data_IF_068211286308
#
_entry.id   IF_068211286308
#
_cell.length_a   1.000
_cell.length_b   1.000
_cell.length_c   1.000
_cell.angle_alpha   90.00
_cell.angle_beta   90.00
_cell.angle_gamma   90.00
#
_symmetry.space_group_name_H-M   'P 1'
#
loop_
_entity.id
_entity.type
_entity.pdbx_description
1 polymer ?
#
# COMPACT_ATOMS: atom_id res chain seq x y z
N UNK A 1 -13.59 -35.72 -14.81
CA UNK A 1 -12.07 -34.73 -15.42
C UNK A 1 -13.28 -34.12 -16.34
N UNK A 2 -13.55 -34.48 -17.30
CA UNK A 2 -13.76 -34.17 -18.36
C UNK A 2 -15.25 -32.64 -18.28
N UNK A 3 -16.13 -33.06 -17.25
CA UNK A 3 -17.13 -32.06 -16.65
C UNK A 3 -16.90 -30.80 -15.72
N UNK A 4 -15.41 -31.43 -15.12
CA UNK A 4 -14.99 -29.85 -14.46
C UNK A 4 -14.32 -28.89 -15.36
N UNK A 5 -13.34 -30.08 -16.53
CA UNK A 5 -12.60 -29.05 -17.81
C UNK A 5 -13.87 -28.25 -18.67
N UNK A 6 -14.90 -28.58 -19.25
CA UNK A 6 -15.63 -28.23 -19.62
C UNK A 6 -16.64 -27.21 -18.86
N UNK A 7 -16.28 -27.07 -17.57
CA UNK A 7 -17.17 -26.05 -16.51
C UNK A 7 -15.91 -24.71 -16.70
N UNK A 8 -14.73 -25.20 -16.46
CA UNK A 8 -13.78 -24.20 -16.41
C UNK A 8 -13.84 -23.38 -17.69
N UNK A 9 -13.51 -23.79 -19.13
CA UNK A 9 -13.60 -23.07 -20.16
C UNK A 9 -14.88 -22.65 -20.71
N UNK A 10 -16.19 -22.93 -19.80
CA UNK A 10 -17.22 -21.88 -19.97
C UNK A 10 -17.11 -20.38 -19.35
N UNK A 11 -16.76 -21.19 -18.06
CA UNK A 11 -16.31 -19.93 -17.10
C UNK A 11 -15.41 -18.69 -17.27
N UNK A 12 -14.33 -19.29 -17.93
CA UNK A 12 -13.09 -19.04 -18.24
C UNK A 12 -13.41 -17.64 -19.86
N UNK A 13 -14.89 -18.44 -20.67
CA UNK A 13 -14.53 -17.61 -21.89
C UNK A 13 -15.76 -16.37 -21.34
N UNK A 14 -16.69 -16.59 -20.39
CA UNK A 14 -18.04 -15.87 -20.07
C UNK A 14 -16.64 -14.76 -18.88
N UNK A 15 -16.08 -14.88 -18.31
CA UNK A 15 -15.28 -13.59 -17.96
C UNK A 15 -14.04 -13.41 -18.66
N UNK A 16 -13.80 -14.01 -19.86
CA UNK A 16 -12.34 -13.26 -20.30
C UNK A 16 -13.67 -12.01 -21.42
N UNK A 17 -14.51 -12.62 -21.58
CA UNK A 17 -15.60 -11.86 -22.44
C UNK A 17 -15.89 -10.56 -21.81
N UNK A 18 -16.57 -10.91 -20.25
CA UNK A 18 -16.79 -9.60 -19.29
C UNK A 18 -16.05 -8.61 -19.98
N UNK A 19 -14.65 -8.89 -19.16
CA UNK A 19 -13.33 -8.19 -19.16
C UNK A 19 -13.51 -7.06 -19.77
N UNK A 20 -13.81 -7.16 -21.10
CA UNK A 20 -13.30 -6.67 -22.03
C UNK A 20 -14.51 -5.46 -22.25
N UNK A 21 -15.85 -5.30 -21.27
CA UNK A 21 -16.75 -4.14 -20.97
C UNK A 21 -15.92 -3.19 -20.35
N UNK A 22 -15.56 -3.49 -18.48
CA UNK A 22 -15.15 -2.65 -18.42
C UNK A 22 -13.47 -1.88 -18.52
N UNK A 23 -12.72 -2.74 -19.15
CA UNK A 23 -11.79 -1.97 -19.74
C UNK A 23 -11.63 -1.10 -20.73
N UNK A 24 -12.69 -1.46 -21.98
CA UNK A 24 -12.66 -1.06 -23.52
C UNK A 24 -14.21 -0.35 -23.75
N UNK A 25 -14.70 -1.38 -23.93
CA UNK A 25 -16.29 -1.25 -24.02
C UNK A 25 -17.50 0.06 -23.45
N UNK A 26 -17.12 0.10 -22.24
CA UNK A 26 -18.02 0.79 -21.30
C UNK A 26 -16.81 0.92 -20.00
N UNK A 27 -16.28 1.56 -19.72
CA UNK A 27 -15.26 1.89 -18.37
C UNK A 27 -15.89 2.69 -17.32
N UNK A 28 -17.41 2.66 -17.25
CA UNK A 28 -18.07 3.54 -16.19
C UNK A 28 -18.76 2.07 -15.42
N UNK A 29 -18.04 0.76 -15.74
CA UNK A 29 -18.85 0.12 -15.09
C UNK A 29 -17.20 -0.35 -13.88
N UNK A 30 -16.82 0.05 -14.08
CA UNK A 30 -15.44 0.34 -12.81
C UNK A 30 -15.77 1.06 -12.04
N UNK A 31 -16.85 1.88 -11.85
CA UNK A 31 -16.76 2.76 -10.98
C UNK A 31 -18.20 3.66 -10.68
N UNK A 32 -19.28 3.07 -10.81
CA UNK A 32 -20.79 3.39 -10.85
C UNK A 32 -21.04 3.54 -9.18
N UNK A 33 -20.71 5.12 -9.16
CA UNK A 33 -21.14 6.12 -7.91
C UNK A 33 -22.67 6.13 -7.92
N UNK A 34 -23.73 5.74 -7.43
CA UNK A 34 -25.35 6.16 -7.96
C UNK A 34 -25.57 7.38 -7.25
N UNK A 35 -24.74 7.87 -5.88
CA UNK A 35 -25.35 9.34 -5.25
C UNK A 35 -24.34 10.15 -6.14
N UNK A 36 -22.91 9.98 -6.76
CA UNK A 36 -22.53 11.16 -7.54
C UNK A 36 -23.37 11.07 -8.81
N UNK A 37 -24.18 10.31 -9.47
CA UNK A 37 -24.96 10.27 -10.86
C UNK A 37 -25.63 11.26 -10.65
N UNK A 38 -26.35 11.23 -9.45
CA UNK A 38 -27.91 11.58 -8.77
C UNK A 38 -27.86 13.27 -8.56
N UNK A 39 -26.62 13.60 -8.22
CA UNK A 39 -25.97 15.20 -7.39
C UNK A 39 -24.43 15.25 -8.28
N UNK A 40 -24.91 15.56 -9.76
CA UNK A 40 -23.85 16.04 -10.30
C UNK A 40 -22.38 17.51 -10.02
N UNK A 41 -23.23 18.06 -9.42
CA UNK A 41 -23.66 19.61 -9.30
C UNK A 41 -22.37 20.23 -7.99
N UNK A 42 -22.55 18.61 -7.39
CA UNK A 42 -21.61 19.69 -5.69
C UNK A 42 -20.59 18.99 -5.78
N UNK A 43 -19.17 20.10 -5.50
CA UNK A 43 -17.79 19.29 -5.31
C UNK A 43 -17.70 18.74 -3.99
N UNK A 44 -18.61 18.87 -2.93
CA UNK A 44 -18.53 17.78 -1.94
C UNK A 44 -18.67 16.36 -2.03
N UNK A 45 -20.34 16.46 -3.08
CA UNK A 45 -20.52 14.95 -2.97
C UNK A 45 -19.43 14.06 -3.83
N UNK A 46 -18.79 15.15 -5.27
CA UNK A 46 -17.99 14.54 -5.75
C UNK A 46 -16.54 13.74 -5.05
N UNK A 47 -16.25 14.82 -4.39
CA UNK A 47 -14.72 14.60 -3.33
C UNK A 47 -14.97 13.31 -2.59
N UNK A 48 -16.52 13.21 -1.88
CA UNK A 48 -16.73 12.29 -1.08
C UNK A 48 -16.69 10.78 -1.56
N UNK A 49 -18.17 10.96 -2.50
CA UNK A 49 -18.55 9.39 -3.12
C UNK A 49 -17.91 9.12 -4.87
N UNK A 50 -17.54 10.19 -5.61
CA UNK A 50 -16.95 10.27 -6.83
C UNK A 50 -15.54 9.53 -6.43
N UNK A 51 -14.67 8.76 -7.47
CA UNK A 51 -13.76 7.90 -7.20
C UNK A 51 -13.89 6.99 -8.47
N UNK A 52 -14.58 7.18 -9.55
CA UNK A 52 -14.40 5.95 -10.66
C UNK A 52 -12.93 6.50 -11.46
N UNK A 53 -12.79 7.35 -11.75
CA UNK A 53 -10.79 8.00 -11.98
C UNK A 53 -10.56 8.24 -10.74
N UNK A 54 -9.10 8.01 -10.82
CA UNK A 54 -7.85 8.76 -9.91
C UNK A 54 -8.33 10.24 -9.71
N UNK A 55 -7.87 10.46 -8.94
CA UNK A 55 -8.18 12.04 -8.40
C UNK A 55 -9.19 12.35 -8.01
N UNK A 56 -10.16 12.09 -8.52
CA UNK A 56 -11.80 12.52 -8.41
C UNK A 56 -11.82 12.27 -6.76
N UNK A 57 -12.22 11.29 -6.30
CA UNK A 57 -12.89 11.72 -4.71
C UNK A 57 -12.22 9.93 -3.85
N UNK A 58 -13.43 9.99 -2.91
CA UNK A 58 -12.59 8.97 -1.75
C UNK A 58 -13.49 7.71 -2.03
N UNK A 59 -14.57 7.65 -3.37
CA UNK A 59 -15.04 6.18 -3.60
C UNK A 59 -16.62 5.93 -2.27
N UNK A 60 -16.76 6.61 -1.53
CA UNK A 60 -17.77 6.26 -0.74
C UNK A 60 -19.11 5.45 -1.33
N UNK A 61 -19.22 4.12 -1.26
CA UNK A 61 -20.31 3.54 -1.84
C UNK A 61 -20.25 3.33 -2.86
N UNK A 62 -19.04 3.89 -4.17
CA UNK A 62 -18.98 3.30 -4.99
C UNK A 62 -19.02 1.59 -5.37
N UNK A 63 -19.80 1.22 -6.57
CA UNK A 63 -20.23 0.06 -7.24
C UNK A 63 -19.16 -0.57 -7.85
N UNK A 64 -18.11 -1.52 -7.89
CA UNK A 64 -17.44 -1.81 -9.08
C UNK A 64 -17.53 -3.02 -9.51
N UNK A 65 -18.15 -2.83 -10.76
CA UNK A 65 -18.34 -4.13 -11.58
C UNK A 65 -17.20 -4.95 -12.27
N UNK A 66 -16.02 -4.77 -11.89
CA UNK A 66 -14.62 -4.95 -12.74
C UNK A 66 -13.96 -5.86 -11.97
N UNK A 67 -13.69 -7.23 -12.44
CA UNK A 67 -12.91 -8.20 -10.85
C UNK A 67 -11.26 -7.76 -10.92
N UNK A 68 -10.99 -7.19 -11.99
CA UNK A 68 -9.50 -6.36 -11.29
C UNK A 68 -9.20 -5.88 -10.49
N UNK A 69 -10.55 -4.89 -10.14
CA UNK A 69 -10.72 -3.68 -9.07
C UNK A 69 -10.94 -4.45 -7.92
N UNK A 70 -11.86 -5.13 -7.81
CA UNK A 70 -12.67 -5.68 -6.86
C UNK A 70 -11.36 -6.86 -6.48
N UNK A 71 -10.68 -7.43 -6.91
CA UNK A 71 -9.59 -8.50 -6.54
C UNK A 71 -9.90 -9.43 -5.66
N UNK A 72 -9.56 -10.64 -5.27
CA UNK A 72 -9.28 -12.00 -4.32
C UNK A 72 -9.01 -12.33 -3.13
N UNK A 73 -8.52 -10.80 -2.60
CA UNK A 73 -8.11 -10.90 -1.33
C UNK A 73 -9.23 -11.08 0.03
N UNK A 74 -10.73 -10.26 -0.57
CA UNK A 74 -11.73 -10.38 0.00
C UNK A 74 -11.89 -12.08 0.53
N UNK A 75 -11.55 -12.88 -0.43
CA UNK A 75 -12.18 -14.39 -0.48
C UNK A 75 -10.90 -15.51 0.89
N UNK A 76 -10.07 -14.80 1.35
CA UNK A 76 -9.51 -15.88 1.88
C UNK A 76 -8.94 -15.05 2.96
N UNK A 77 -9.07 -13.87 3.30
CA UNK A 77 -8.76 -12.71 4.52
C UNK A 77 -10.04 -13.05 4.91
N UNK A 78 -9.28 -13.45 6.43
CA UNK A 78 -10.16 -13.47 7.38
C UNK A 78 -11.26 -11.95 7.74
N UNK A 79 -12.37 -12.55 8.33
CA UNK A 79 -13.70 -11.49 8.78
C UNK A 79 -12.99 -10.03 9.46
N UNK A 80 -12.12 -10.95 10.76
CA UNK A 80 -11.83 -9.55 11.25
C UNK A 80 -10.32 -8.26 11.10
N UNK A 81 -9.78 -9.58 9.96
CA UNK A 81 -8.67 -8.07 9.41
C UNK A 81 -9.61 -7.26 8.23
N UNK A 82 -10.86 -8.05 7.63
CA UNK A 82 -11.43 -7.07 6.63
C UNK A 82 -12.62 -6.02 7.50
N UNK A 83 -12.48 -6.20 8.92
CA UNK A 83 -13.33 -5.47 9.33
C UNK A 83 -12.30 -4.91 10.03
N UNK A 84 -11.09 -4.25 10.41
CA UNK A 84 -10.37 -3.90 11.06
C UNK A 84 -9.74 -2.53 9.41
N UNK A 85 -9.64 -3.49 8.21
CA UNK A 85 -9.05 -2.68 7.10
C UNK A 85 -10.63 -1.51 6.91
N UNK A 86 -11.30 -2.09 6.98
CA UNK A 86 -13.03 -1.38 6.28
C UNK A 86 -12.75 -0.02 8.00
N UNK A 87 -12.35 -0.18 8.76
CA UNK A 87 -12.44 0.85 10.36
C UNK A 87 -11.51 1.74 9.73
N UNK A 88 -10.50 1.56 9.29
CA UNK A 88 -9.44 2.00 9.06
C UNK A 88 -9.29 3.05 7.59
N UNK A 89 -10.10 2.19 6.94
CA UNK A 89 -10.52 3.00 5.38
C UNK A 89 -11.73 4.26 5.68
N UNK A 90 -12.72 4.20 6.77
CA UNK A 90 -13.37 5.29 7.04
C UNK A 90 -13.00 6.38 7.99
N UNK A 91 -11.93 5.57 8.81
CA UNK A 91 -10.92 6.87 9.44
C UNK A 91 -10.42 7.86 8.20
N UNK A 92 -9.68 7.06 7.56
CA UNK A 92 -8.99 7.64 6.42
C UNK A 92 -9.98 8.87 5.52
N UNK A 93 -11.18 8.26 5.18
CA UNK A 93 -12.40 9.17 4.83
C UNK A 93 -12.27 10.03 6.00
N UNK A 94 -12.63 10.24 7.40
CA UNK A 94 -13.04 11.10 7.99
C UNK A 94 -11.72 12.05 8.34
N UNK A 95 -10.58 12.14 8.02
CA UNK A 95 -8.83 12.67 8.00
C UNK A 95 -8.85 13.28 6.94
N UNK A 96 -9.60 12.68 5.17
CA UNK A 96 -8.43 13.54 4.30
C UNK A 96 -10.11 14.98 4.36
N UNK A 97 -11.32 14.76 5.17
CA UNK A 97 -12.21 15.82 4.96
C UNK A 97 -12.18 16.50 5.82
N UNK A 98 -11.69 16.10 7.35
CA UNK A 98 -11.14 16.94 8.45
C UNK A 98 -10.17 18.18 7.70
N UNK A 99 -9.35 17.41 6.97
CA UNK A 99 -7.87 17.98 6.69
C UNK A 99 -7.84 18.99 5.69
N UNK A 100 -9.02 18.76 4.64
CA UNK A 100 -9.38 19.84 3.70
C UNK A 100 -10.15 20.70 4.02
N UNK A 101 -11.03 19.97 4.70
CA UNK A 101 -12.25 21.65 4.92
C UNK A 101 -11.98 21.94 6.27
N UNK A 102 -11.24 21.86 7.00
CA UNK A 102 -10.34 22.41 7.89
C UNK A 102 -9.30 23.14 7.23
N UNK A 103 -8.89 23.01 6.33
CA UNK A 103 -8.18 24.22 5.73
C UNK A 103 -6.11 23.70 6.15
N UNK A 104 -6.45 22.43 6.90
CA UNK A 104 -4.90 22.13 6.89
C UNK A 104 -3.89 22.49 6.23
N UNK A 105 -2.99 22.81 6.12
CA UNK A 105 -1.59 23.19 5.60
C UNK A 105 -1.85 24.34 3.83
N UNK A 106 -2.95 25.09 4.07
CA UNK A 106 -3.53 25.49 3.00
C UNK A 106 -4.40 24.86 2.44
N UNK A 107 -4.83 23.64 2.37
CA UNK A 107 -5.19 22.56 1.31
C UNK A 107 -6.11 23.63 0.63
N UNK A 108 -7.20 24.78 0.22
CA UNK A 108 -8.32 25.29 -0.28
C UNK A 108 -7.73 25.46 -1.48
N UNK A 109 -6.04 25.71 -0.99
CA UNK A 109 -5.62 26.38 -2.55
C UNK A 109 -4.93 25.05 -3.61
N UNK A 110 -5.55 23.85 -3.19
CA UNK A 110 -4.93 22.64 -3.95
C UNK A 110 -5.80 21.87 -4.24
N UNK A 111 -5.87 21.20 -5.50
CA UNK A 111 -7.21 20.09 -5.31
C UNK A 111 -7.11 19.47 -4.55
N UNK A 112 -8.34 18.72 -3.93
CA UNK A 112 -9.04 17.80 -2.77
C UNK A 112 -7.68 16.60 -2.99
N UNK A 113 -7.55 16.15 -4.11
CA UNK A 113 -6.59 14.66 -4.46
C UNK A 113 -5.99 14.67 -5.74
N UNK A 114 -4.61 14.70 -5.30
CA UNK A 114 -3.47 14.64 -6.51
C UNK A 114 -2.29 14.41 -5.73
N UNK A 115 -1.52 13.92 -6.64
CA UNK A 115 -0.16 13.40 -7.07
C UNK A 115 0.73 14.36 -7.03
N UNK A 116 0.25 15.18 -7.99
CA UNK A 116 1.28 16.21 -8.67
C UNK A 116 1.90 17.25 -7.75
N UNK A 117 2.82 18.26 -7.86
CA UNK A 117 3.17 19.01 -7.36
C UNK A 117 2.31 20.31 -7.49
N UNK A 118 2.42 21.60 -6.63
CA UNK A 118 1.78 22.87 -6.75
C UNK A 118 2.58 23.94 -6.28
N UNK A 119 2.59 24.68 -7.19
CA UNK A 119 2.98 26.11 -6.86
C UNK A 119 2.54 26.86 -5.78
N UNK A 120 3.22 27.55 -4.40
CA UNK A 120 2.42 28.23 -3.13
C UNK A 120 1.25 29.28 -4.47
N UNK A 121 1.64 29.80 -5.41
CA UNK A 121 0.92 30.73 -6.00
C UNK A 121 -0.57 30.18 -6.79
N UNK A 122 -0.68 29.01 -6.30
CA UNK A 122 -1.87 28.20 -6.54
C UNK A 122 -3.15 28.74 -5.78
N UNK A 123 -4.04 28.71 -6.51
CA UNK A 123 -5.58 29.52 -5.84
C UNK A 123 -6.80 28.25 -6.08
N UNK A 124 -7.78 28.18 -5.54
CA UNK A 124 -8.98 27.18 -5.65
C UNK A 124 -9.70 27.22 -6.30
N UNK A 125 -9.29 28.30 -7.65
CA UNK A 125 -9.38 27.93 -8.85
C UNK A 125 -9.16 28.21 -9.99
N UNK A 126 -7.78 28.21 -10.05
CA UNK A 126 -6.61 28.01 -10.68
C UNK A 126 -4.86 27.09 -9.89
N UNK A 127 -5.10 25.93 -10.49
CA UNK A 127 -4.02 25.21 -10.00
C UNK A 127 -2.59 24.89 -10.69
N UNK A 128 -1.89 25.90 -10.63
CA UNK A 128 -0.41 25.71 -11.06
C UNK A 128 0.54 24.54 -10.62
N UNK A 129 1.04 23.97 -11.59
CA UNK A 129 1.56 22.58 -11.56
C UNK A 129 3.28 23.03 -11.11
N UNK A 130 3.90 22.59 -10.69
CA UNK A 130 5.40 23.33 -9.94
C UNK A 130 6.29 22.65 -11.00
N UNK A 131 7.23 23.50 -11.64
CA UNK A 131 8.21 22.73 -12.80
C UNK A 131 9.45 22.55 -11.72
N UNK A 132 9.24 21.23 -11.74
CA UNK A 132 10.92 20.21 -11.12
C UNK A 132 12.17 20.84 -12.02
N UNK A 133 11.59 21.41 -13.69
CA UNK A 133 12.98 21.09 -14.44
C UNK A 133 13.74 22.55 -13.80
N UNK A 134 12.69 23.38 -13.45
CA UNK A 134 13.06 25.32 -13.15
C UNK A 134 13.94 25.28 -11.85
N UNK A 135 13.98 24.21 -11.18
CA UNK A 135 15.22 24.34 -9.51
C UNK A 135 16.24 23.40 -9.76
N UNK A 136 16.57 22.73 -11.17
CA UNK A 136 17.53 21.57 -11.66
C UNK A 136 18.65 22.50 -12.59
N UNK A 137 19.91 22.22 -12.25
CA UNK A 137 20.66 23.27 -13.16
C UNK A 137 20.94 21.53 -13.87
N UNK A 138 21.84 22.13 -15.21
CA UNK A 138 22.15 21.40 -16.19
C UNK A 138 22.56 20.00 -15.57
N UNK A 139 23.76 19.82 -14.44
CA UNK A 139 23.98 18.70 -14.13
C UNK A 139 22.73 17.65 -12.75
N UNK A 140 21.57 18.37 -13.38
CA UNK A 140 20.73 17.62 -12.40
C UNK A 140 20.86 17.78 -10.82
N UNK A 141 21.63 19.10 -10.23
CA UNK A 141 21.60 19.35 -9.10
C UNK A 141 21.24 20.43 -8.66
N UNK A 142 20.28 20.64 -7.60
CA UNK A 142 19.44 21.66 -6.98
C UNK A 142 20.26 22.58 -7.22
N UNK A 143 19.81 23.74 -7.79
CA UNK A 143 19.92 24.91 -7.75
C UNK A 143 19.20 26.00 -6.74
N UNK A 144 19.95 26.47 -5.68
CA UNK A 144 19.25 26.92 -4.55
C UNK A 144 18.85 28.61 -4.52
N UNK A 145 19.80 28.99 -5.53
CA UNK A 145 19.16 30.73 -5.58
C UNK A 145 17.92 30.18 -6.77
N UNK A 146 17.59 29.28 -7.71
CA UNK A 146 16.46 28.97 -8.06
C UNK A 146 15.14 28.27 -7.29
N UNK A 147 15.95 27.96 -6.73
CA UNK A 147 14.94 27.31 -5.63
C UNK A 147 14.15 28.69 -4.48
N UNK A 148 14.73 29.55 -4.42
CA UNK A 148 14.59 30.67 -3.68
C UNK A 148 13.78 31.64 -4.23
N UNK A 149 13.67 31.54 -5.79
CA UNK A 149 12.62 32.47 -6.47
C UNK A 149 11.98 32.00 -6.85
N UNK A 150 11.69 30.75 -6.84
CA UNK A 150 10.38 29.74 -7.45
C UNK A 150 9.75 29.14 -5.93
N UNK A 151 10.60 29.13 -5.13
CA UNK A 151 9.88 28.89 -3.74
C UNK A 151 9.45 27.01 -3.61
N UNK A 152 9.31 26.81 -2.60
CA UNK A 152 9.02 25.38 -2.45
C UNK A 152 7.65 24.64 -3.17
N UNK A 153 7.48 23.53 -3.26
CA UNK A 153 6.36 22.84 -3.93
C UNK A 153 5.69 22.03 -2.51
N UNK A 154 4.46 22.42 -3.05
CA UNK A 154 3.25 21.82 -1.74
C UNK A 154 3.13 20.59 -2.66
N UNK A 155 2.36 19.90 -1.81
CA UNK A 155 1.48 18.69 -1.88
C UNK A 155 0.10 19.21 -1.96
N UNK A 156 -0.69 18.39 -2.15
CA UNK A 156 -2.22 18.16 -1.82
C UNK A 156 -1.89 17.51 -0.29
N UNK A 157 -3.35 18.22 0.66
CA UNK A 157 -3.32 17.99 1.73
C UNK A 157 -3.68 16.44 2.11
N UNK A 158 -4.37 16.09 1.58
CA UNK A 158 -4.55 14.37 1.28
C UNK A 158 -3.62 13.76 1.20
N UNK A 159 -2.77 14.07 -0.17
CA UNK A 159 -1.30 13.66 -0.63
C UNK A 159 -0.52 13.16 0.66
N UNK A 160 0.10 14.84 1.47
CA UNK A 160 0.56 14.80 2.34
C UNK A 160 0.48 13.91 3.55
N UNK A 161 -0.97 13.82 4.08
CA UNK A 161 -1.83 12.97 4.76
C UNK A 161 -1.29 11.55 4.46
N UNK A 162 -1.53 10.98 3.39
CA UNK A 162 -1.42 10.01 2.62
C UNK A 162 0.28 9.32 3.07
N UNK A 163 1.13 10.01 2.61
CA UNK A 163 2.57 10.25 3.13
C UNK A 163 2.60 10.13 4.67
N UNK A 164 2.74 10.59 5.29
CA UNK A 164 2.52 11.06 6.81
C UNK A 164 2.11 9.50 7.22
N UNK A 165 0.42 9.37 7.09
CA UNK A 165 0.03 7.73 7.71
C UNK A 165 0.64 6.67 7.27
N UNK A 166 1.40 6.58 5.85
CA UNK A 166 1.83 5.37 5.71
C UNK A 166 3.25 5.45 6.22
N UNK A 167 4.39 6.31 6.29
CA UNK A 167 5.42 6.46 7.01
C UNK A 167 5.07 6.11 8.81
N UNK A 168 3.87 6.77 9.43
CA UNK A 168 3.25 6.13 10.64
C UNK A 168 3.02 4.36 10.68
N UNK A 169 2.07 3.75 10.05
CA UNK A 169 2.02 2.52 9.55
C UNK A 169 3.40 1.81 9.43
N UNK A 170 4.63 2.26 8.91
CA UNK A 170 5.57 1.53 9.21
C UNK A 170 5.99 1.25 10.54
N UNK A 171 6.21 2.34 11.07
CA UNK A 171 6.36 2.41 12.96
C UNK A 171 5.71 2.06 13.56
N UNK A 172 4.27 1.68 13.17
CA UNK A 172 3.36 1.36 14.06
C UNK A 172 3.51 -0.25 14.14
N UNK A 173 3.74 -0.64 12.64
CA UNK A 173 3.85 -2.15 12.24
C UNK A 173 5.33 -2.54 13.35
N UNK A 174 6.09 -2.13 13.37
CA UNK A 174 7.47 -2.20 13.84
C UNK A 174 7.01 -2.82 15.53
N UNK A 175 6.31 -1.10 15.73
CA UNK A 175 5.81 -1.48 17.32
C UNK A 175 4.84 -2.04 17.78
N UNK A 176 3.59 -3.15 17.07
CA UNK A 176 2.65 -3.57 17.03
C UNK A 176 3.60 -5.48 17.34
N UNK A 177 4.33 -5.70 15.89
CA UNK A 177 5.23 -6.67 16.51
C UNK A 177 5.89 -6.93 17.85
N UNK A 178 6.36 -5.74 18.34
CA UNK A 178 7.24 -6.16 19.93
C UNK A 178 6.57 -6.04 20.57
N UNK A 179 5.37 -5.21 21.04
CA UNK A 179 4.53 -5.41 21.70
C UNK A 179 3.77 -7.05 21.81
N UNK A 180 2.72 -7.06 20.83
CA UNK A 180 2.17 -8.24 21.36
C UNK A 180 3.20 -9.63 20.49
N UNK A 181 3.93 -9.77 19.67
CA UNK A 181 4.53 -11.07 20.28
C UNK A 181 6.11 -10.65 20.86
N UNK A 182 5.90 -10.09 21.79
CA UNK A 182 7.11 -9.63 22.94
C UNK A 182 7.79 -10.97 23.14
N UNK A 183 7.29 -12.14 23.19
CA UNK A 183 7.68 -13.68 23.83
C UNK A 183 8.60 -13.96 22.92
N UNK A 184 8.21 -13.69 21.79
CA UNK A 184 9.30 -14.67 20.15
C UNK A 184 10.36 -13.61 19.97
N UNK A 185 10.00 -12.09 19.73
CA UNK A 185 10.89 -11.11 20.07
C UNK A 185 11.43 -11.56 21.13
N UNK A 186 11.70 -11.44 22.00
CA UNK A 186 12.73 -11.22 22.80
C UNK A 186 13.45 -12.84 22.96
N UNK A 187 12.77 -13.95 22.57
CA UNK A 187 13.52 -15.10 22.19
C UNK A 187 14.45 -15.10 21.31
N UNK A 188 13.90 -14.24 20.11
CA UNK A 188 15.32 -14.03 19.13
C UNK A 188 15.85 -13.09 19.26
N UNK A 189 15.90 -12.04 19.86
CA UNK A 189 16.66 -10.99 20.83
C UNK A 189 17.58 -11.39 21.49
N UNK A 190 17.43 -12.52 22.22
CA UNK A 190 18.13 -12.98 23.67
C UNK A 190 19.42 -13.65 22.80
N UNK A 191 19.83 -13.29 21.31
CA UNK A 191 21.07 -13.52 20.26
C UNK A 191 22.35 -13.12 21.29
N UNK A 192 22.71 -13.53 22.27
CA UNK A 192 24.10 -13.68 22.34
C UNK A 192 24.91 -12.80 21.56
N UNK A 193 25.75 -11.56 21.44
CA UNK A 193 26.74 -11.30 20.56
C UNK A 193 27.87 -11.97 20.21
N UNK A 194 27.94 -12.73 21.57
CA UNK A 194 29.01 -14.35 21.28
C UNK A 194 28.41 -15.33 20.54
N UNK A 195 27.21 -15.27 19.95
CA UNK A 195 26.95 -16.11 19.14
C UNK A 195 26.78 -16.04 17.60
N UNK A 196 26.97 -14.63 17.40
CA UNK A 196 27.62 -13.85 15.91
C UNK A 196 29.04 -14.68 15.89
N UNK A 197 29.74 -13.97 17.13
CA UNK A 197 31.78 -14.66 16.68
C UNK A 197 31.56 -16.10 16.74
N UNK A 198 30.33 -17.07 17.25
CA UNK A 198 30.90 -18.17 17.19
C UNK A 198 30.23 -18.79 15.17
N UNK A 199 29.43 -18.48 14.96
CA UNK A 199 28.63 -18.70 13.47
C UNK A 199 29.86 -18.36 12.08
N UNK A 200 30.47 -16.90 13.16
CA UNK A 200 31.55 -16.28 12.37
C UNK A 200 33.02 -17.24 12.11
N UNK A 201 32.79 -17.77 13.38
CA UNK A 201 34.39 -18.74 13.26
C UNK A 201 33.95 -20.44 12.81
N UNK A 202 32.48 -20.51 12.92
CA UNK A 202 32.26 -22.07 12.42
C UNK A 202 30.84 -22.36 11.29
N UNK A 203 31.52 -21.44 10.33
CA UNK A 203 30.26 -21.54 9.23
C UNK A 203 29.62 -22.77 8.84
N UNK A 204 29.92 -24.14 9.20
CA UNK A 204 29.28 -25.37 9.33
C UNK A 204 28.03 -25.16 10.01
N UNK A 205 27.82 -23.78 10.88
CA UNK A 205 26.60 -24.21 12.41
C UNK A 205 25.67 -23.42 10.90
N UNK A 206 26.03 -22.55 9.97
CA UNK A 206 24.99 -21.84 9.05
C UNK A 206 24.10 -23.01 8.16
N UNK A 207 25.19 -24.26 8.04
CA UNK A 207 24.74 -25.24 7.42
C UNK A 207 23.25 -26.10 7.98
N UNK A 208 23.94 -26.30 8.88
CA UNK A 208 22.63 -27.07 10.01
C UNK A 208 22.19 -25.96 11.09
N UNK A 209 20.61 -26.44 10.80
CA UNK A 209 19.90 -25.74 12.03
C UNK A 209 19.30 -26.59 12.30
N UNK A 210 19.38 -26.52 13.99
CA UNK A 210 18.55 -27.04 14.99
C UNK A 210 16.99 -26.88 14.92
N UNK A 211 16.39 -28.58 14.95
CA UNK A 211 14.60 -27.74 14.77
C UNK A 211 13.85 -26.89 15.76
N UNK A 212 13.32 -26.19 15.84
CA UNK A 212 13.12 -25.16 16.67
C UNK A 212 11.95 -25.76 17.81
N UNK A 213 12.55 -26.01 18.61
CA UNK A 213 11.91 -26.61 20.22
C UNK A 213 10.77 -25.94 20.17
N UNK A 214 9.84 -25.64 19.59
CA UNK A 214 8.03 -24.84 19.66
C UNK A 214 6.97 -26.34 19.94
N UNK A 215 6.06 -26.02 21.01
CA UNK A 215 5.33 -26.40 21.39
C UNK A 215 4.36 -26.90 20.25
N UNK A 216 4.04 -28.52 19.74
CA UNK A 216 3.11 -29.00 18.51
C UNK A 216 1.93 -28.01 19.00
N UNK A 217 1.36 -28.21 19.70
CA UNK A 217 0.09 -26.91 20.06
C UNK A 217 -0.22 -25.79 19.43
N UNK A 218 0.83 -24.96 19.76
CA UNK A 218 1.30 -23.66 19.14
C UNK A 218 1.77 -23.33 17.46
N UNK A 219 1.87 -24.28 16.98
CA UNK A 219 2.24 -24.30 15.46
C UNK A 219 1.12 -24.09 14.80
N UNK A 220 1.65 -23.28 13.61
CA UNK A 220 -0.05 -22.94 12.62
C UNK A 220 -0.48 -23.98 11.80
N UNK A 221 -1.26 -24.47 11.40
CA UNK A 221 -1.81 -25.23 10.45
C UNK A 221 -1.06 -25.49 9.11
N UNK A 222 -0.72 -24.20 8.95
CA UNK A 222 0.07 -24.06 7.65
C UNK A 222 1.44 -24.74 7.53
N UNK A 223 2.37 -23.89 8.58
CA UNK A 223 3.56 -24.67 8.88
C UNK A 223 3.80 -26.34 9.44
N UNK A 224 2.78 -26.66 10.36
CA UNK A 224 2.42 -28.40 10.37
C UNK A 224 2.75 -28.58 9.20
N UNK A 225 1.91 -28.35 8.02
CA UNK A 225 2.09 -28.92 7.04
C UNK A 225 3.57 -28.89 6.05
N UNK A 226 3.77 -27.47 5.87
CA UNK A 226 5.26 -27.15 5.79
C UNK A 226 6.53 -28.16 6.70
N UNK A 227 6.28 -28.89 7.50
CA UNK A 227 6.98 -29.91 8.24
C UNK A 227 7.20 -30.93 7.47
N UNK A 228 6.48 -31.27 6.33
CA UNK A 228 6.53 -32.11 5.65
C UNK A 228 7.95 -32.22 4.62
N UNK A 229 7.97 -31.15 4.57
CA UNK A 229 9.42 -30.57 3.77
C UNK A 229 10.93 -30.11 4.31
N UNK A 230 11.93 -30.46 3.73
CA UNK A 230 13.32 -30.64 4.39
C UNK A 230 13.42 -29.03 4.32
N UNK A 231 13.68 -28.77 5.66
CA UNK A 231 14.58 -26.80 5.65
C UNK A 231 15.48 -26.71 5.28
N UNK A 232 15.58 -25.70 4.44
CA UNK A 232 16.51 -24.99 3.33
C UNK A 232 17.58 -24.39 4.81
N UNK A 233 18.94 -24.27 4.25
CA UNK A 233 20.27 -23.97 5.28
C UNK A 233 19.89 -22.34 5.33
N UNK A 234 20.37 -22.13 6.84
CA UNK A 234 19.99 -20.90 7.07
C UNK A 234 20.83 -19.36 6.36
N UNK A 235 21.58 -19.97 5.49
CA UNK A 235 22.65 -19.04 4.06
C UNK A 235 21.68 -18.38 3.06
N UNK A 236 20.43 -20.11 2.98
CA UNK A 236 19.28 -18.98 1.92
C UNK A 236 19.13 -17.97 2.38
N UNK A 237 18.41 -17.38 3.58
CA UNK A 237 17.80 -16.06 4.47
C UNK A 237 18.63 -15.17 4.38
N UNK A 238 20.02 -15.52 4.92
CA UNK A 238 20.73 -14.34 5.02
C UNK A 238 21.14 -13.79 3.32
N UNK A 239 21.22 -14.72 2.31
CA UNK A 239 21.15 -14.13 1.04
C UNK A 239 19.77 -13.40 0.58
N UNK A 240 18.86 -13.96 0.62
CA UNK A 240 17.39 -13.44 0.13
C UNK A 240 17.59 -12.02 0.83
N UNK A 241 17.98 -12.18 2.02
CA UNK A 241 18.36 -10.58 2.95
C UNK A 241 19.06 -9.76 2.50
N UNK A 242 20.39 -10.11 2.25
CA UNK A 242 21.33 -8.93 1.53
C UNK A 242 21.19 -9.12 -0.09
N UNK A 243 20.69 -9.64 -0.95
CA UNK A 243 19.87 -9.09 -2.03
C UNK A 243 18.84 -8.56 -2.06
N UNK A 244 17.78 -8.54 -1.09
CA UNK A 244 16.65 -7.21 -1.04
C UNK A 244 17.16 -6.10 -0.68
N UNK A 245 17.91 -6.23 0.30
CA UNK A 245 18.57 -4.30 0.20
C UNK A 245 19.42 -4.06 -0.68
N UNK A 246 20.34 -4.81 -1.29
CA UNK A 246 20.88 -4.48 -2.07
C UNK A 246 19.86 -3.79 -3.45
N UNK A 247 19.16 -4.73 -4.35
CA UNK A 247 18.43 -4.43 -4.88
C UNK A 247 17.15 -3.07 -4.04
N UNK A 248 16.81 -3.19 -3.38
CA UNK A 248 15.98 -1.62 -2.28
C UNK A 248 16.71 -0.75 -2.54
N UNK A 249 18.63 -1.05 -2.52
CA UNK A 249 19.38 0.57 -2.18
C UNK A 249 19.81 0.98 -3.72
N UNK A 250 19.65 -0.29 -4.67
CA UNK A 250 20.36 -0.27 -6.15
C UNK A 250 18.66 0.74 -7.37
N UNK A 251 17.77 0.32 -6.45
CA UNK A 251 16.90 1.13 -7.23
C UNK A 251 15.48 1.76 -6.56
#
# INVERSE_FOLDING_TARGET
MKKKFNFFWIIFSIVAVWELFPQYVMPILVGVSVICLAQRNSLVVTNLFGGAAGNEGLGLLSLCFDWQYVGTSCFYLPLQTLTNGFIGYLGCIGLFLGMYYGNVWDALKFPFLSQQLFSANSSSTLFEIYNQSAILDSNFELDRNALEVQGLPFFSATNGAYLLTTNLGITATITHIILWNRDAVSSAFAFDFKSIFTYLKHPRLLWERKPATVSEAELDPHYRMMLAYKEVPAWWYVLILVTSIITGIAC
#
